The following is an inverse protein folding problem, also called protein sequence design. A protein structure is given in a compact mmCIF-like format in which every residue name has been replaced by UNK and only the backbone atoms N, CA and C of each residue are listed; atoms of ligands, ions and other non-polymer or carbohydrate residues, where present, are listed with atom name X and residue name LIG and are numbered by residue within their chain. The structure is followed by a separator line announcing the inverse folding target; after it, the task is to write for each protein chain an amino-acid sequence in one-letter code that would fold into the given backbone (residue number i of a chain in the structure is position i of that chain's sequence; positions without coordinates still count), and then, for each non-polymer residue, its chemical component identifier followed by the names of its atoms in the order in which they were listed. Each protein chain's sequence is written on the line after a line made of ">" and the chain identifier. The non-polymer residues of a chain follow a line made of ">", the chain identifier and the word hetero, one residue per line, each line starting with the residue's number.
data_IF_120349721517
#
_entry.id   IF_120349721517
#
_cell.length_a   1.000
_cell.length_b   1.000
_cell.length_c   1.000
_cell.angle_alpha   90.00
_cell.angle_beta   90.00
_cell.angle_gamma   90.00
#
_symmetry.space_group_name_H-M   'P 1'
#
loop_
_entity.id
_entity.type
_entity.pdbx_description
1 polymer ?
#
# COMPACT_ATOMS: atom_id res chain seq x y z
N UNK A 1 4.73 -5.80 26.00
CA UNK A 1 5.73 -5.06 25.41
C UNK A 1 5.77 -5.28 23.71
N UNK A 2 5.42 -4.28 23.06
CA UNK A 2 5.48 -4.66 20.95
C UNK A 2 7.26 -4.94 20.87
N UNK A 3 7.48 -5.85 20.01
CA UNK A 3 8.57 -6.34 19.52
C UNK A 3 8.86 -4.82 18.45
N UNK A 4 9.79 -4.19 18.76
CA UNK A 4 10.38 -3.22 17.86
C UNK A 4 11.09 -3.62 16.31
N UNK A 5 10.60 -3.51 15.47
CA UNK A 5 11.31 -3.75 14.05
C UNK A 5 12.77 -3.24 13.96
N UNK A 6 13.80 -4.49 13.86
CA UNK A 6 15.29 -4.12 14.09
C UNK A 6 15.27 -3.50 12.43
N UNK A 7 14.58 -3.05 11.37
CA UNK A 7 14.97 -3.34 10.13
C UNK A 7 14.89 -2.50 9.57
N UNK A 8 15.82 -1.73 8.67
CA UNK A 8 16.18 -0.30 7.99
C UNK A 8 15.12 -0.34 7.00
N UNK A 9 15.05 0.84 6.59
CA UNK A 9 13.99 1.46 5.36
C UNK A 9 14.91 0.56 4.06
N UNK A 10 16.12 0.46 4.11
CA UNK A 10 16.61 -0.08 2.60
C UNK A 10 16.62 -1.52 2.94
N UNK A 11 17.08 -2.35 3.75
CA UNK A 11 16.40 -3.80 4.00
C UNK A 11 15.61 -4.03 4.15
N UNK A 12 14.20 -3.35 4.30
CA UNK A 12 12.84 -3.82 4.20
C UNK A 12 12.57 -3.92 2.32
N UNK A 13 13.15 -2.48 2.00
CA UNK A 13 12.75 -2.31 0.27
C UNK A 13 13.62 -3.70 -0.11
N UNK A 14 14.68 -4.26 0.35
CA UNK A 14 15.50 -5.02 -0.74
C UNK A 14 14.39 -6.52 -0.10
N UNK A 15 13.87 -6.80 0.89
CA UNK A 15 12.66 -7.81 0.84
C UNK A 15 11.71 -7.83 0.40
N UNK A 16 11.21 -6.56 0.01
CA UNK A 16 9.86 -6.73 -0.93
C UNK A 16 10.18 -6.75 -1.87
N UNK A 17 11.42 -6.30 -2.53
CA UNK A 17 11.92 -6.56 -4.10
C UNK A 17 11.72 -7.76 -4.27
N UNK A 18 13.16 -8.74 -3.24
CA UNK A 18 12.95 -9.86 -3.52
C UNK A 18 11.55 -11.05 -3.34
N UNK A 19 10.80 -10.40 -2.52
CA UNK A 19 9.87 -11.31 -2.04
C UNK A 19 8.69 -10.92 -3.37
N UNK A 20 8.77 -9.97 -4.32
CA UNK A 20 8.15 -9.82 -5.57
C UNK A 20 8.93 -10.66 -6.43
N UNK A 21 9.60 -10.82 -6.82
CA UNK A 21 10.50 -11.76 -7.53
C UNK A 21 10.08 -12.98 -7.57
N UNK A 22 9.93 -13.56 -6.34
CA UNK A 22 9.64 -15.00 -6.10
C UNK A 22 8.05 -15.34 -6.60
N UNK A 23 7.42 -14.16 -6.28
CA UNK A 23 6.15 -14.23 -6.75
C UNK A 23 5.66 -14.29 -7.67
N UNK A 24 6.48 -13.73 -8.79
CA UNK A 24 6.44 -13.28 -10.41
C UNK A 24 6.37 -14.35 -10.82
N UNK A 25 8.14 -14.66 -10.24
CA UNK A 25 8.67 -16.51 -10.75
C UNK A 25 7.03 -17.66 -10.13
N UNK A 26 6.21 -17.42 -9.45
CA UNK A 26 5.72 -18.89 -8.91
C UNK A 26 6.81 -19.20 -8.14
N UNK A 27 7.32 -18.85 -7.60
CA UNK A 27 8.10 -19.67 -6.61
C UNK A 27 7.82 -19.03 -5.27
N UNK A 28 6.91 -18.28 -4.72
CA UNK A 28 6.47 -17.92 -3.12
C UNK A 28 5.78 -18.98 -2.96
N UNK A 29 6.68 -19.01 -1.59
CA UNK A 29 5.87 -19.90 -0.38
C UNK A 29 4.67 -19.08 0.55
N UNK A 30 4.89 -17.96 -0.21
CA UNK A 30 3.57 -16.86 0.95
C UNK A 30 3.86 -16.50 2.31
N UNK A 31 5.30 -16.62 2.46
CA UNK A 31 5.84 -16.38 3.76
C UNK A 31 5.12 -17.38 4.50
N UNK A 32 5.37 -17.05 6.10
CA UNK A 32 4.90 -18.09 7.22
C UNK A 32 3.73 -17.79 7.58
N UNK A 33 3.17 -18.47 7.43
CA UNK A 33 1.58 -18.67 7.85
C UNK A 33 0.74 -19.84 9.17
N UNK A 34 2.20 -20.12 9.64
CA UNK A 34 2.04 -21.55 10.24
C UNK A 34 0.90 -21.45 11.37
N UNK A 35 0.48 -22.69 12.35
CA UNK A 35 0.32 -22.14 13.27
C UNK A 35 0.95 -22.18 14.38
N UNK A 36 2.32 -21.64 14.24
CA UNK A 36 3.45 -21.47 15.01
C UNK A 36 3.96 -20.21 14.94
N UNK A 37 3.76 -19.72 13.68
CA UNK A 37 3.92 -17.73 13.92
C UNK A 37 2.79 -17.40 14.08
N UNK A 38 1.32 -18.01 13.84
CA UNK A 38 0.31 -17.20 14.89
C UNK A 38 0.46 -17.15 16.34
N UNK A 39 1.09 -18.65 17.01
CA UNK A 39 0.76 -18.37 17.92
C UNK A 39 1.87 -17.81 18.85
N UNK A 40 3.37 -17.64 18.27
CA UNK A 40 4.54 -16.28 18.07
C UNK A 40 3.35 -15.46 18.39
N UNK A 41 3.29 -14.82 17.28
CA UNK A 41 3.01 -13.47 17.46
C UNK A 41 1.75 -13.03 18.19
N UNK A 42 1.06 -13.97 18.93
CA UNK A 42 -0.14 -13.72 19.62
C UNK A 42 0.52 -13.21 20.96
N UNK A 43 1.40 -13.78 21.32
CA UNK A 43 2.20 -13.78 22.60
C UNK A 43 3.65 -12.99 22.43
N UNK A 44 3.90 -12.31 21.36
CA UNK A 44 4.92 -11.61 21.12
C UNK A 44 4.97 -10.20 20.61
N UNK A 45 3.58 -9.53 20.04
CA UNK A 45 3.37 -9.35 19.23
C UNK A 45 3.66 -9.03 17.95
N UNK A 46 3.46 -7.85 17.17
CA UNK A 46 3.79 -7.92 15.86
C UNK A 46 4.90 -6.73 15.79
N UNK A 47 5.95 -6.86 14.43
CA UNK A 47 6.94 -6.21 14.56
C UNK A 47 7.62 -5.85 12.83
N UNK A 48 6.43 -5.18 12.22
CA UNK A 48 6.37 -5.45 11.01
C UNK A 48 7.80 -4.55 10.28
N UNK A 49 8.34 -5.22 9.39
CA UNK A 49 9.26 -4.29 8.54
C UNK A 49 9.12 -3.53 7.40
N UNK A 50 7.96 -3.69 7.30
CA UNK A 50 6.97 -2.48 6.31
C UNK A 50 5.58 -2.01 6.46
N UNK A 51 5.21 -0.85 5.83
CA UNK A 51 4.00 -0.56 5.66
C UNK A 51 3.77 -0.17 4.40
N UNK A 52 2.87 -1.45 4.01
CA UNK A 52 1.67 -1.03 2.63
C UNK A 52 0.35 -0.26 2.59
N UNK A 53 0.56 0.44 2.06
CA UNK A 53 -0.72 1.44 1.73
C UNK A 53 -1.11 1.28 0.38
N UNK A 54 -2.40 0.22 0.04
CA UNK A 54 -2.94 -0.01 -1.29
C UNK A 54 -4.46 -0.10 -1.19
N UNK A 55 -4.60 -0.23 -2.55
CA UNK A 55 -6.01 -0.25 -2.95
C UNK A 55 -6.69 -1.49 -2.22
N UNK A 56 -7.80 -1.28 -1.99
CA UNK A 56 -8.95 -2.70 -1.53
C UNK A 56 -9.30 -3.66 -2.34
N UNK A 57 -8.97 -3.30 -3.76
CA UNK A 57 -8.86 -3.83 -4.62
C UNK A 57 -8.89 -5.65 -4.36
N UNK A 58 -10.02 -6.64 -5.02
CA UNK A 58 -9.75 -7.95 -3.69
C UNK A 58 -8.57 -8.30 -5.18
N UNK A 59 -8.43 -8.28 -6.03
CA UNK A 59 -7.46 -9.12 -6.85
C UNK A 59 -5.46 -8.65 -6.60
N UNK A 60 -5.59 -7.98 -5.37
CA UNK A 60 -4.36 -7.07 -4.79
C UNK A 60 -4.29 -8.12 -3.02
N UNK A 61 -3.13 -8.95 -2.93
CA UNK A 61 -3.41 -9.35 -1.98
C UNK A 61 -1.51 -8.95 -1.38
N UNK A 62 -1.50 -7.71 -0.98
CA UNK A 62 -0.08 -7.76 -0.34
C UNK A 62 1.19 -8.23 0.20
N UNK A 63 0.67 -9.64 1.08
CA UNK A 63 1.30 -10.50 1.68
C UNK A 63 1.62 -11.56 0.52
N UNK A 64 0.46 -11.57 -0.24
CA UNK A 64 1.46 -13.04 -1.59
C UNK A 64 2.00 -12.45 -2.21
N UNK A 65 1.76 -10.90 -2.89
CA UNK A 65 2.60 -10.33 -3.75
C UNK A 65 4.37 -9.73 -3.09
N UNK A 66 4.24 -10.01 -1.74
CA UNK A 66 5.78 -9.85 -1.08
C UNK A 66 6.12 -10.89 -0.88
N UNK A 67 5.93 -12.58 -1.04
CA UNK A 67 6.12 -13.32 0.18
C UNK A 67 6.32 -13.55 1.00
N UNK A 68 5.45 -12.85 1.82
CA UNK A 68 5.37 -12.17 3.15
C UNK A 68 4.27 -13.22 3.90
N UNK A 69 4.70 -13.22 5.15
CA UNK A 69 4.23 -13.69 6.52
C UNK A 69 3.01 -13.56 7.18
N UNK A 70 2.80 -13.77 8.64
CA UNK A 70 2.25 -13.12 9.67
C UNK A 70 2.86 -12.42 10.12
N UNK A 71 2.95 -11.45 10.65
CA UNK A 71 3.40 -10.13 11.08
C UNK A 71 4.42 -9.29 10.08
N UNK A 72 4.92 -9.80 9.18
CA UNK A 72 5.97 -8.97 8.31
C UNK A 72 5.48 -7.46 7.82
N UNK A 73 4.26 -7.46 7.22
CA UNK A 73 3.98 -6.47 6.50
C UNK A 73 2.48 -5.67 7.58
N UNK A 74 2.48 -4.48 7.70
CA UNK A 74 1.66 -3.31 8.12
C UNK A 74 0.37 -3.32 6.79
N UNK A 75 -0.21 -3.68 6.79
CA UNK A 75 -1.31 -3.28 5.53
C UNK A 75 -2.25 -2.67 5.78
N UNK A 76 -2.30 -0.96 5.01
CA UNK A 76 -3.56 -0.12 5.29
C UNK A 76 -4.55 -0.64 3.87
N UNK A 77 -5.14 -0.72 3.79
CA UNK A 77 -6.20 -0.63 2.96
C UNK A 77 -7.55 0.24 2.21
N UNK A 78 -7.52 1.27 1.08
CA UNK A 78 -8.41 1.95 0.66
C UNK A 78 -8.96 1.83 -1.06
N UNK A 79 -9.91 1.80 -1.12
CA UNK A 79 -10.16 2.09 -2.83
C UNK A 79 -9.62 3.57 -3.25
N UNK A 80 -8.51 2.96 -4.38
CA UNK A 80 -7.82 3.59 -4.67
C UNK A 80 -6.56 4.90 -4.41
N UNK A 81 -6.36 3.46 -3.00
CA UNK A 81 -5.02 3.80 -1.95
C UNK A 81 -4.58 5.57 -1.69
N UNK A 82 -5.98 6.40 -1.66
CA UNK A 82 -5.95 7.68 -0.92
C UNK A 82 -5.74 7.84 0.46
N UNK A 83 -5.12 9.08 0.77
CA UNK A 83 -4.43 9.14 2.02
C UNK A 83 -5.61 10.11 3.26
N UNK A 84 -6.38 9.64 4.23
CA UNK A 84 -6.90 10.69 5.09
C UNK A 84 -6.58 10.47 6.03
N UNK A 85 -6.93 11.42 7.03
CA UNK A 85 -6.61 11.01 8.57
C UNK A 85 -6.46 9.71 9.27
N UNK A 86 -7.26 8.74 8.70
CA UNK A 86 -7.30 7.01 9.31
C UNK A 86 -5.91 6.48 8.92
N UNK A 87 -5.59 6.21 7.65
CA UNK A 87 -4.35 6.12 6.98
C UNK A 87 -3.50 6.63 7.60
N UNK A 88 -3.36 8.05 7.64
CA UNK A 88 -2.14 8.58 8.25
C UNK A 88 -1.61 8.40 9.72
N UNK A 89 -3.30 7.81 10.45
CA UNK A 89 -2.69 7.90 12.11
C UNK A 89 -2.31 6.36 12.02
N UNK A 90 -2.97 5.68 11.18
CA UNK A 90 -2.19 3.85 11.17
C UNK A 90 -0.61 4.23 10.74
N UNK A 91 -0.44 4.80 9.62
CA UNK A 91 0.95 4.80 9.13
C UNK A 91 1.82 5.67 10.66
N UNK A 92 1.47 6.61 10.89
CA UNK A 92 1.95 7.28 12.60
C UNK A 92 2.22 6.13 13.34
N UNK A 93 1.00 5.06 13.69
CA UNK A 93 0.95 4.15 14.83
C UNK A 93 2.32 2.82 14.77
N UNK A 94 2.21 3.11 13.17
CA UNK A 94 2.91 1.60 13.18
C UNK A 94 4.98 2.55 13.58
N UNK A 95 4.64 3.56 12.19
CA UNK A 95 5.97 4.30 12.66
C UNK A 95 6.72 4.28 14.22
N UNK A 96 5.71 4.77 15.14
CA UNK A 96 6.20 5.30 16.49
C UNK A 96 5.87 3.80 17.62
N UNK A 97 5.33 3.12 17.37
CA UNK A 97 4.85 2.27 17.79
C UNK A 97 5.11 0.68 17.98
N UNK A 98 5.55 0.34 16.86
CA UNK A 98 6.04 -1.13 16.13
C UNK A 98 7.92 -0.69 15.48
N UNK A 99 8.82 0.76 14.80
CA UNK A 99 9.18 1.11 15.07
C UNK A 99 9.56 0.73 13.48
N UNK A 100 8.32 0.31 12.09
CA UNK A 100 8.94 0.57 11.35
C UNK A 100 9.06 1.66 10.05
N UNK A 101 10.08 1.56 9.57
CA UNK A 101 10.84 2.91 8.93
C UNK A 101 10.64 2.80 7.55
N UNK A 102 9.59 2.19 6.96
CA UNK A 102 9.70 1.97 5.01
C UNK A 102 7.93 1.93 5.22
N UNK A 103 7.54 3.03 4.99
CA UNK A 103 6.43 2.98 3.75
C UNK A 103 6.17 2.83 2.50
N UNK A 104 5.47 2.26 2.17
CA UNK A 104 5.12 1.69 0.59
C UNK A 104 4.26 2.22 0.52
N UNK A 105 4.13 3.13 -0.92
CA UNK A 105 2.26 3.20 -1.09
C UNK A 105 2.13 2.79 -2.78
N UNK A 106 1.20 1.62 -2.62
CA UNK A 106 1.43 1.39 -3.69
C UNK A 106 0.30 0.68 -4.59
N UNK A 107 -0.28 1.73 -5.87
CA UNK A 107 -1.10 1.55 -6.87
C UNK A 107 -1.40 0.67 -7.57
N UNK A 108 -1.89 0.39 -8.38
CA UNK A 108 -1.89 -0.67 -9.24
C UNK A 108 -2.64 -0.50 -10.96
N UNK A 109 -2.59 -0.96 -12.12
CA UNK A 109 -3.03 -0.62 -13.21
C UNK A 109 -4.56 -1.73 -12.95
N UNK A 110 -5.91 -0.49 -14.08
CA UNK A 110 -7.17 -0.74 -13.72
C UNK A 110 -7.47 -0.73 -12.51
N UNK A 111 -7.41 0.18 -12.21
CA UNK A 111 -8.02 0.68 -10.40
C UNK A 111 -9.47 1.57 -10.42
N UNK A 112 -10.51 0.86 -9.87
CA UNK A 112 -11.38 0.85 -10.45
C UNK A 112 -11.82 2.22 -9.97
N UNK A 113 -11.37 2.57 -8.73
CA UNK A 113 -11.38 3.78 -7.74
C UNK A 113 -11.13 5.12 -9.28
N UNK A 114 -9.74 4.93 -10.10
CA UNK A 114 -9.05 5.98 -10.66
C UNK A 114 -9.87 5.79 -11.58
N UNK A 115 -10.47 4.90 -12.39
CA UNK A 115 -10.70 4.95 -13.86
C UNK A 115 -12.67 5.54 -13.30
N UNK A 116 -13.12 5.59 -12.25
CA UNK A 116 -14.57 6.33 -12.14
C UNK A 116 -14.05 7.94 -11.63
N UNK A 117 -12.80 7.76 -11.38
CA UNK A 117 -12.74 9.75 -11.04
C UNK A 117 -12.31 10.18 -12.49
N UNK A 118 -11.76 9.30 -13.37
CA UNK A 118 -11.55 9.92 -15.04
C UNK A 118 -12.80 10.15 -15.80
N UNK A 119 -13.75 9.38 -15.53
CA UNK A 119 -15.22 9.34 -15.83
C UNK A 119 -16.33 9.74 -15.11
N UNK A 120 -16.26 10.33 -13.84
CA UNK A 120 -17.37 11.17 -13.09
C UNK A 120 -17.98 12.38 -14.21
N UNK A 121 -18.87 12.12 -14.08
CA UNK A 121 -19.97 13.51 -14.75
C UNK A 121 -20.00 14.97 -13.43
N UNK A 122 -19.68 15.68 -14.14
CA UNK A 122 -19.87 17.05 -12.74
C UNK A 122 -21.50 16.81 -12.80
N UNK A 123 -22.13 16.71 -13.55
CA UNK A 123 -23.52 16.71 -13.81
C UNK A 123 -25.06 15.32 -13.08
N UNK A 124 -23.72 14.25 -12.71
CA UNK A 124 -23.89 13.28 -11.78
C UNK A 124 -23.77 13.46 -10.48
N UNK A 125 -25.20 13.39 -9.80
CA UNK A 125 -24.94 13.91 -7.77
C UNK A 125 -24.67 12.49 -7.15
N UNK A 126 -22.93 12.41 -7.14
CA UNK A 126 -22.74 11.45 -6.39
C UNK A 126 -23.61 11.20 -4.72
N UNK A 127 -24.79 10.83 -4.56
CA UNK A 127 -24.49 10.37 -3.35
C UNK A 127 -24.21 9.34 -2.76
N UNK A 128 -23.57 9.71 -1.98
CA UNK A 128 -22.94 8.86 -1.26
C UNK A 128 -21.48 9.16 -0.85
N UNK A 129 -20.59 8.33 0.43
CA UNK A 129 -19.44 8.45 0.38
C UNK A 129 -18.45 7.66 -0.50
N UNK A 130 -18.82 7.33 -1.65
CA UNK A 130 -17.69 7.58 -2.97
C UNK A 130 -17.13 8.43 -3.14
N UNK A 131 -17.79 9.90 -3.17
CA UNK A 131 -17.52 11.07 -3.08
C UNK A 131 -16.09 10.97 -2.57
N UNK A 132 -15.84 11.20 -1.26
CA UNK A 132 -14.98 11.09 -0.66
C UNK A 132 -13.37 10.63 -1.59
N UNK A 133 -13.64 9.73 -1.90
CA UNK A 133 -12.10 9.00 -2.82
C UNK A 133 -12.09 9.68 -3.62
N UNK A 134 -13.24 9.72 -4.64
CA UNK A 134 -13.40 10.45 -6.15
C UNK A 134 -13.00 11.81 -6.09
N UNK A 135 -12.71 12.94 -4.98
CA UNK A 135 -12.30 13.86 -4.91
C UNK A 135 -10.53 14.10 -4.51
N UNK A 136 -10.52 13.23 -3.55
CA UNK A 136 -8.88 12.86 -3.34
C UNK A 136 -8.25 12.23 -5.00
N UNK A 137 -8.90 11.63 -5.59
CA UNK A 137 -8.47 10.93 -6.67
C UNK A 137 -8.42 12.18 -7.67
N UNK A 138 -9.58 12.82 -7.87
CA UNK A 138 -9.22 13.80 -8.95
C UNK A 138 -8.67 14.90 -8.86
N UNK A 139 -8.05 15.37 -7.20
CA UNK A 139 -7.05 15.94 -6.73
C UNK A 139 -5.52 15.74 -7.76
N UNK A 140 -5.46 14.63 -6.94
CA UNK A 140 -3.87 13.57 -7.89
C UNK A 140 -3.76 13.77 -9.12
N UNK A 141 -4.84 13.30 -10.11
CA UNK A 141 -4.59 13.00 -10.84
C UNK A 141 -5.04 14.75 -12.26
N UNK A 142 -5.19 15.40 -11.37
CA UNK A 142 -5.59 16.95 -12.59
C UNK A 142 -6.68 16.77 -13.33
N UNK A 143 -5.75 17.16 -14.54
CA UNK A 143 -6.50 16.76 -16.31
C UNK A 143 -5.82 15.56 -17.19
N UNK A 144 -4.97 14.72 -16.23
CA UNK A 144 -4.73 13.53 -16.68
C UNK A 144 -6.01 12.19 -17.21
N UNK A 145 -5.86 11.98 -18.28
CA UNK A 145 -7.10 11.15 -19.35
C UNK A 145 -6.45 9.72 -19.33
N UNK A 146 -5.59 9.41 -19.10
CA UNK A 146 -4.40 8.05 -19.69
C UNK A 146 -4.96 7.59 -17.81
N UNK A 147 -5.30 6.28 -17.82
CA UNK A 147 -5.82 5.70 -16.65
C UNK A 147 -4.62 5.28 -15.87
N UNK A 148 -3.54 4.85 -16.59
CA UNK A 148 -2.25 4.28 -15.92
C UNK A 148 -1.05 4.86 -15.65
N UNK A 149 -1.02 6.46 -16.28
CA UNK A 149 -0.54 7.32 -15.70
C UNK A 149 -1.26 8.29 -14.88
N UNK A 150 -2.59 8.35 -14.61
CA UNK A 150 -3.92 8.58 -13.73
C UNK A 150 -3.33 7.94 -12.46
N UNK A 151 -3.27 6.57 -12.24
CA UNK A 151 -2.97 5.53 -11.10
C UNK A 151 -1.44 6.30 -10.49
N UNK A 152 -0.75 5.99 -11.68
CA UNK A 152 0.97 6.77 -10.78
C UNK A 152 0.39 7.65 -10.25
N UNK A 153 0.16 9.08 -10.43
CA UNK A 153 -0.12 9.61 -10.40
C UNK A 153 -0.68 10.04 -8.91
N UNK A 154 -1.38 9.36 -8.43
CA UNK A 154 -1.98 9.12 -7.47
C UNK A 154 -1.47 8.82 -6.66
N UNK A 155 -0.75 7.79 -6.93
CA UNK A 155 0.30 7.13 -5.74
C UNK A 155 1.37 8.17 -5.27
N UNK A 156 1.95 9.15 -6.39
CA UNK A 156 3.12 10.19 -6.23
C UNK A 156 2.30 11.21 -5.24
N UNK A 157 0.96 11.64 -5.31
CA UNK A 157 0.34 12.41 -4.73
C UNK A 157 0.30 11.93 -3.11
N UNK A 158 -0.06 10.62 -2.96
CA UNK A 158 -0.57 9.85 -1.76
C UNK A 158 1.02 10.13 -1.19
N UNK A 159 2.20 9.93 -2.23
CA UNK A 159 3.81 9.48 -1.12
C UNK A 159 3.80 11.45 -0.50
N UNK A 160 3.46 12.25 -1.48
CA UNK A 160 4.00 13.87 -1.63
C UNK A 160 2.81 13.99 -0.40
N UNK A 161 1.51 13.83 0.43
CA UNK A 161 0.87 14.10 1.42
C UNK A 161 1.40 13.37 2.63
N UNK A 162 1.87 11.94 2.14
CA UNK A 162 2.50 11.72 3.65
C UNK A 162 3.77 12.43 4.20
N UNK A 163 4.75 12.56 2.98
CA UNK A 163 6.20 13.31 3.42
C UNK A 163 6.03 14.49 3.85
N UNK A 164 4.53 15.38 3.80
CA UNK A 164 4.31 16.35 4.17
C UNK A 164 3.91 16.87 5.74
N UNK A 165 3.34 15.61 6.09
CA UNK A 165 2.53 15.73 7.39
C UNK A 165 3.05 14.28 8.20
N UNK A 166 4.12 13.33 8.11
CA UNK A 166 5.10 12.85 8.57
C UNK A 166 6.59 12.40 8.16
N UNK A 167 7.27 12.67 9.25
CA UNK A 167 8.73 12.32 9.45
C UNK A 167 9.13 10.76 9.16
N UNK A 168 9.01 10.35 7.64
CA UNK A 168 8.96 8.82 7.64
C UNK A 168 9.78 8.78 6.30
N UNK A 169 10.45 7.25 5.42
CA UNK A 169 10.80 7.17 4.33
C UNK A 169 9.85 6.52 3.30
N UNK A 170 9.22 7.22 2.23
CA UNK A 170 7.63 6.98 1.44
C UNK A 170 8.49 6.95 0.64
N UNK A 171 8.01 5.45 -0.46
CA UNK A 171 8.31 5.11 -1.41
C UNK A 171 6.63 4.88 -2.55
N UNK A 172 6.90 5.61 -3.24
CA UNK A 172 5.47 4.99 -4.52
C UNK A 172 5.90 3.72 -5.16
N UNK A 173 5.28 2.50 -5.72
CA UNK A 173 5.27 1.52 -5.93
C UNK A 173 3.70 1.40 -6.79
N UNK A 174 3.98 0.74 -8.26
CA UNK A 174 2.75 0.28 -9.04
C UNK A 174 3.15 -0.80 -9.13
N UNK A 175 1.67 -1.86 -9.37
CA UNK A 175 1.25 -3.03 -8.81
C UNK A 175 1.08 -3.51 -10.01
N UNK A 176 1.16 -4.66 -11.57
CA UNK A 176 0.86 -5.12 -12.82
C UNK A 176 0.34 -5.90 -12.11
N UNK A 177 -1.32 -6.08 -12.74
CA UNK A 177 -2.54 -7.08 -12.42
C UNK A 177 -2.15 -8.21 -13.45
N UNK A 178 -1.36 -8.09 -14.20
CA UNK A 178 -1.15 -8.89 -15.77
C UNK A 178 -0.24 -9.87 -15.01
N UNK A 179 0.78 -9.40 -14.93
CA UNK A 179 2.17 -10.58 -14.14
C UNK A 179 2.69 -10.44 -13.25
N UNK A 180 1.98 -9.17 -12.16
CA UNK A 180 2.28 -9.20 -10.42
C UNK A 180 3.40 -8.80 -10.27
N UNK A 181 4.06 -8.11 -11.25
CA UNK A 181 5.22 -7.43 -11.21
C UNK A 181 5.23 -6.08 -10.30
N UNK A 182 5.94 -5.54 -9.28
CA UNK A 182 5.96 -4.49 -8.86
C UNK A 182 6.82 -3.52 -8.90
N UNK A 183 6.73 -2.30 -9.55
CA UNK A 183 8.19 -1.22 -10.33
C UNK A 183 7.95 -0.28 -9.28
N UNK A 184 9.10 0.00 -9.08
CA UNK A 184 9.28 0.70 -7.25
C UNK A 184 9.46 2.32 -8.34
N UNK A 185 8.55 3.45 -7.92
CA UNK A 185 9.29 4.43 -8.33
C UNK A 185 9.55 5.62 -7.60
#
# INVERSE_FOLDING_TARGET
>A
MHQVANVTATEALEKLKAGNELFVKGESDQGDVSHAARLYSSTHGQAPYAIVVTCSDSRIVPDAVFSAGIGDLFVIRVAGNVIDAHQLGSIEYACKHLGTQLVVVMGHDHCGAVEAALHDDPNDDPEGFIEYILDEVKRAIGEETDPLRASELNVLYAVSHIKDVLDVIVIGAMYCLATGEVTFL
#
